data_IF_218016963066
#
_entry.id   IF_218016963066
#
_cell.length_a   1.000
_cell.length_b   1.000
_cell.length_c   1.000
_cell.angle_alpha   90.00
_cell.angle_beta   90.00
_cell.angle_gamma   90.00
#
_symmetry.space_group_name_H-M   'P 1'
#
loop_
_entity.id
_entity.type
_entity.pdbx_description
1 polymer ?
#
# COMPACT_ATOMS: atom_id res chain seq x y z
N UNK A 1 71.34 23.21 16.44
CA UNK A 1 70.90 21.95 15.62
C UNK A 1 69.09 22.36 15.77
N UNK A 2 68.46 23.18 14.78
CA UNK A 2 67.23 23.52 14.69
C UNK A 2 66.80 23.39 13.52
N UNK A 3 66.05 22.69 12.38
CA UNK A 3 65.95 22.16 10.77
C UNK A 3 64.84 23.12 11.73
N UNK A 4 64.38 24.44 10.66
CA UNK A 4 63.25 24.67 10.32
C UNK A 4 62.48 24.31 8.87
N UNK A 5 62.07 23.24 8.67
CA UNK A 5 61.33 22.66 7.56
C UNK A 5 59.93 23.61 7.01
N UNK A 6 60.22 24.31 6.17
CA UNK A 6 58.91 25.14 5.38
C UNK A 6 58.20 24.75 4.69
N UNK A 7 57.11 24.40 5.27
CA UNK A 7 56.06 23.28 4.07
C UNK A 7 55.28 24.20 3.19
N UNK A 8 55.57 24.43 2.00
CA UNK A 8 54.73 25.31 0.80
C UNK A 8 53.68 24.01 0.15
N UNK A 9 52.77 24.83 1.02
CA UNK A 9 50.93 24.00 0.72
C UNK A 9 51.13 24.78 -0.29
N UNK A 10 50.39 24.16 -1.81
CA UNK A 10 50.34 24.76 -3.10
C UNK A 10 49.10 24.51 -2.46
N UNK A 11 47.74 25.22 -2.50
CA UNK A 11 46.40 25.60 -2.63
C UNK A 11 46.38 25.89 -4.24
N UNK A 12 45.88 24.37 -5.29
CA UNK A 12 45.18 24.74 -6.22
C UNK A 12 44.42 24.71 -6.19
N UNK A 13 43.81 26.20 -6.75
CA UNK A 13 42.76 26.77 -7.26
C UNK A 13 42.24 25.73 -8.07
N UNK A 14 41.30 25.09 -8.01
CA UNK A 14 40.38 24.84 -8.93
C UNK A 14 39.21 25.88 -9.43
N UNK A 15 39.88 26.73 -10.32
CA UNK A 15 38.85 27.75 -11.00
C UNK A 15 38.09 26.69 -11.62
N UNK A 16 36.86 26.30 -11.67
CA UNK A 16 35.52 26.03 -11.96
C UNK A 16 35.27 27.09 -12.64
N UNK A 17 35.45 27.26 -13.72
CA UNK A 17 35.16 27.91 -15.28
C UNK A 17 33.30 27.70 -15.09
N UNK A 18 32.68 28.39 -14.17
CA UNK A 18 31.04 28.05 -14.99
C UNK A 18 31.11 28.88 -16.25
N UNK A 19 30.77 28.08 -17.50
CA UNK A 19 30.42 28.47 -18.52
C UNK A 19 29.20 29.15 -18.41
N UNK A 20 28.72 30.59 -18.46
CA UNK A 20 27.74 31.38 -18.71
C UNK A 20 27.36 30.49 -20.03
N UNK A 21 26.52 30.24 -20.33
CA UNK A 21 25.89 29.34 -21.81
C UNK A 21 24.84 30.85 -22.60
N UNK A 22 25.78 31.19 -23.23
CA UNK A 22 25.85 32.21 -24.09
C UNK A 22 24.21 32.11 -24.89
N UNK A 23 24.02 33.64 -25.33
CA UNK A 23 22.04 33.30 -26.19
C UNK A 23 22.91 32.59 -27.46
N UNK A 24 23.45 32.73 -27.88
CA UNK A 24 23.90 32.29 -29.61
C UNK A 24 24.14 30.75 -29.19
N UNK A 25 24.72 30.52 -28.08
CA UNK A 25 24.67 28.65 -27.93
C UNK A 25 23.35 28.16 -27.35
N UNK A 26 22.93 28.70 -27.01
CA UNK A 26 21.03 27.96 -26.46
C UNK A 26 20.37 28.31 -27.83
N UNK A 27 20.72 28.77 -28.85
CA UNK A 27 19.57 29.15 -30.07
C UNK A 27 20.53 27.99 -31.01
N UNK A 28 21.23 27.78 -30.55
CA UNK A 28 21.74 26.05 -31.64
C UNK A 28 21.56 25.13 -30.78
N UNK A 29 21.78 25.03 -29.03
CA UNK A 29 21.06 23.71 -28.68
C UNK A 29 19.72 23.62 -29.11
N UNK A 30 18.96 24.75 -29.11
CA UNK A 30 17.41 24.27 -29.18
C UNK A 30 16.96 24.14 -30.63
N UNK A 31 17.71 24.74 -31.79
CA UNK A 31 17.79 24.08 -33.13
C UNK A 31 18.59 22.98 -33.27
N UNK A 32 19.29 22.20 -32.37
CA UNK A 32 19.76 20.52 -33.04
C UNK A 32 19.83 20.56 -31.59
N UNK A 33 18.98 19.73 -30.85
CA UNK A 33 19.39 19.75 -29.49
C UNK A 33 19.95 17.75 -29.37
N UNK A 34 20.84 18.07 -28.24
CA UNK A 34 21.81 17.03 -27.88
C UNK A 34 20.80 15.85 -27.41
N UNK A 35 21.88 14.61 -27.33
CA UNK A 35 21.09 13.04 -27.34
C UNK A 35 20.94 13.21 -26.05
N UNK A 36 21.09 13.87 -25.27
CA UNK A 36 20.13 14.06 -23.90
C UNK A 36 19.34 14.39 -23.50
N UNK A 37 18.64 15.87 -24.90
CA UNK A 37 17.40 16.12 -24.57
C UNK A 37 16.45 15.26 -25.45
N UNK A 38 16.71 14.07 -26.11
CA UNK A 38 15.82 13.31 -26.58
C UNK A 38 14.97 12.32 -25.50
N UNK A 39 13.76 12.52 -25.61
CA UNK A 39 12.36 11.82 -24.73
C UNK A 39 13.05 9.98 -24.54
N UNK A 40 12.41 9.59 -23.86
CA UNK A 40 12.75 7.84 -23.75
C UNK A 40 11.26 7.77 -23.60
N UNK A 41 11.02 5.96 -23.66
CA UNK A 41 9.85 5.78 -23.68
C UNK A 41 9.58 4.52 -22.59
N UNK A 42 8.60 4.04 -22.22
CA UNK A 42 8.35 2.67 -21.71
C UNK A 42 8.06 1.99 -22.15
N UNK A 43 8.83 0.96 -22.77
CA UNK A 43 8.82 -0.22 -23.40
C UNK A 43 8.46 -2.17 -23.00
N UNK A 44 6.84 -2.03 -22.92
CA UNK A 44 6.40 -3.03 -22.31
C UNK A 44 6.36 -4.09 -23.22
N UNK A 45 6.59 -5.36 -22.55
CA UNK A 45 6.89 -6.85 -23.23
C UNK A 45 5.67 -7.30 -22.86
N UNK A 46 4.28 -7.60 -23.44
CA UNK A 46 3.10 -7.88 -22.60
C UNK A 46 2.79 -9.31 -22.78
N UNK A 47 2.91 -9.94 -21.52
CA UNK A 47 2.21 -11.94 -21.39
C UNK A 47 3.24 -12.71 -22.53
N UNK A 48 4.46 -12.24 -22.17
CA UNK A 48 5.70 -13.56 -22.70
C UNK A 48 5.47 -13.23 -24.20
N UNK A 49 5.01 -12.08 -24.78
CA UNK A 49 4.94 -12.08 -26.26
C UNK A 49 5.88 -10.73 -26.32
N UNK A 50 7.60 -11.54 -27.45
CA UNK A 50 8.50 -11.13 -27.68
C UNK A 50 8.69 -11.26 -29.24
N UNK A 51 9.39 -10.95 -30.19
CA UNK A 51 9.54 -11.70 -31.40
C UNK A 51 10.90 -10.71 -31.74
N UNK A 52 12.15 -11.70 -32.77
CA UNK A 52 12.94 -10.38 -32.84
C UNK A 52 12.97 -9.40 -33.99
N UNK A 53 12.27 -9.98 -35.14
CA UNK A 53 11.38 -8.85 -35.92
C UNK A 53 10.36 -7.88 -35.11
N UNK A 54 9.94 -8.07 -34.56
CA UNK A 54 9.36 -7.25 -33.77
C UNK A 54 10.00 -5.98 -33.07
N UNK A 55 10.98 -6.56 -32.09
CA UNK A 55 12.16 -5.93 -31.89
C UNK A 55 12.71 -4.77 -32.40
N UNK A 56 13.57 -5.72 -34.04
CA UNK A 56 13.80 -4.81 -34.65
C UNK A 56 12.87 -3.49 -35.20
N UNK A 57 11.62 -3.78 -35.39
CA UNK A 57 10.67 -3.00 -36.10
C UNK A 57 10.38 -1.77 -34.86
N UNK A 58 10.46 -2.11 -33.74
CA UNK A 58 10.15 -1.28 -32.61
C UNK A 58 11.35 -0.21 -32.50
N UNK A 59 12.42 -0.59 -32.16
CA UNK A 59 13.58 0.05 -31.94
C UNK A 59 13.96 0.95 -33.28
N UNK A 60 13.90 0.50 -34.71
CA UNK A 60 14.09 1.44 -35.87
C UNK A 60 12.81 2.27 -35.63
N UNK A 61 11.67 1.70 -35.41
CA UNK A 61 10.28 3.13 -35.06
C UNK A 61 10.72 4.14 -34.20
N UNK A 62 11.41 3.90 -33.08
CA UNK A 62 11.76 4.89 -32.12
C UNK A 62 13.14 5.83 -32.61
N UNK A 63 14.29 5.18 -33.37
CA UNK A 63 15.25 6.07 -33.92
C UNK A 63 14.47 7.08 -34.96
N UNK A 64 13.92 6.33 -35.56
CA UNK A 64 12.93 7.04 -36.97
C UNK A 64 12.87 8.61 -36.24
N UNK A 65 11.72 8.14 -35.41
CA UNK A 65 11.14 9.27 -34.35
C UNK A 65 12.00 9.97 -33.78
N UNK A 66 13.08 9.85 -33.54
CA UNK A 66 13.83 10.82 -32.49
C UNK A 66 13.86 10.42 -31.11
N UNK A 67 14.05 9.51 -31.14
CA UNK A 67 13.38 8.78 -29.25
C UNK A 67 15.29 8.64 -29.32
N UNK A 68 15.73 8.49 -27.50
CA UNK A 68 16.98 8.17 -27.26
C UNK A 68 17.18 7.14 -26.50
N UNK A 69 15.89 6.53 -26.24
CA UNK A 69 16.25 5.03 -25.55
C UNK A 69 14.66 4.62 -25.05
N UNK A 70 14.88 3.60 -24.16
CA UNK A 70 13.57 2.55 -23.81
C UNK A 70 14.19 2.28 -22.47
N UNK A 71 12.58 1.87 -21.70
CA UNK A 71 12.96 1.18 -20.18
C UNK A 71 12.06 0.18 -20.74
N UNK A 72 12.63 -1.09 -20.57
CA UNK A 72 12.12 -2.24 -20.89
C UNK A 72 11.72 -2.39 -19.58
N UNK A 73 10.37 -2.88 -19.73
CA UNK A 73 9.26 -3.55 -18.65
C UNK A 73 8.72 -5.08 -18.81
N UNK A 74 8.53 -6.24 -18.10
CA UNK A 74 7.76 -7.29 -18.54
C UNK A 74 6.46 -7.08 -18.33
N UNK A 75 5.33 -7.32 -18.25
CA UNK A 75 3.88 -7.32 -17.78
C UNK A 75 3.10 -8.37 -17.97
N UNK A 76 3.33 -9.25 -16.92
CA UNK A 76 2.35 -10.33 -17.21
C UNK A 76 3.17 -11.67 -17.48
N UNK A 77 3.19 -12.85 -17.55
CA UNK A 77 3.64 -13.97 -18.37
C UNK A 77 2.67 -14.84 -18.59
N UNK A 78 2.69 -16.11 -18.80
CA UNK A 78 2.67 -16.86 -19.64
C UNK A 78 1.22 -17.83 -18.86
N UNK A 79 0.91 -17.00 -17.48
CA UNK A 79 -0.11 -17.23 -16.32
C UNK A 79 -1.11 -16.24 -17.32
N UNK A 80 -1.07 -15.73 -18.23
CA UNK A 80 -2.35 -14.77 -18.86
C UNK A 80 -2.33 -15.60 -20.44
N UNK A 81 -3.51 -15.29 -20.70
CA UNK A 81 -3.74 -16.22 -22.40
C UNK A 81 -2.65 -15.11 -23.11
N UNK A 82 -1.75 -15.94 -23.97
CA UNK A 82 -0.36 -15.62 -24.56
C UNK A 82 -1.23 -14.68 -25.90
N UNK A 83 -0.30 -13.43 -26.22
CA UNK A 83 -0.47 -12.37 -27.43
C UNK A 83 0.02 -13.06 -28.31
N UNK A 84 1.10 -14.14 -28.11
CA UNK A 84 1.82 -14.63 -29.44
C UNK A 84 2.46 -16.11 -29.16
N UNK A 85 2.51 -17.06 -30.17
CA UNK A 85 3.19 -18.13 -30.17
C UNK A 85 4.10 -18.16 -31.09
N UNK A 86 5.46 -19.18 -30.81
CA UNK A 86 5.93 -19.36 -28.98
C UNK A 86 5.59 -18.02 -28.23
N UNK A 87 5.75 -18.45 -26.72
CA UNK A 87 5.51 -17.62 -25.85
C UNK A 87 6.83 -18.00 -25.21
N UNK A 88 7.93 -16.34 -24.51
CA UNK A 88 9.00 -16.58 -24.61
C UNK A 88 9.13 -15.53 -23.27
N UNK A 89 8.79 -17.00 -22.10
CA UNK A 89 8.17 -16.59 -21.10
C UNK A 89 9.76 -15.79 -19.98
N UNK A 90 9.39 -15.19 -18.91
CA UNK A 90 10.52 -13.98 -18.85
C UNK A 90 11.67 -15.08 -17.82
N UNK A 91 12.82 -15.06 -17.93
CA UNK A 91 13.64 -15.62 -17.30
C UNK A 91 14.35 -17.11 -18.20
N UNK A 92 13.24 -17.31 -19.13
CA UNK A 92 13.61 -18.70 -20.15
C UNK A 92 14.95 -18.41 -21.03
N UNK A 93 15.87 -19.47 -21.57
CA UNK A 93 16.40 -19.31 -22.21
C UNK A 93 16.41 -18.21 -23.60
N UNK A 94 15.29 -18.45 -24.28
CA UNK A 94 14.90 -17.94 -25.36
C UNK A 94 14.31 -16.39 -24.83
N UNK A 95 13.83 -15.66 -23.57
CA UNK A 95 13.82 -14.77 -23.08
C UNK A 95 14.94 -14.00 -23.31
N UNK A 96 16.22 -14.54 -22.72
CA UNK A 96 17.41 -14.09 -22.62
C UNK A 96 18.29 -13.59 -23.88
N UNK A 97 17.41 -14.42 -24.75
CA UNK A 97 17.88 -14.74 -26.30
C UNK A 97 17.76 -12.94 -26.46
N UNK A 98 16.37 -12.71 -26.65
CA UNK A 98 15.58 -11.62 -26.92
C UNK A 98 15.78 -10.53 -26.27
N UNK A 99 16.57 -10.32 -25.13
CA UNK A 99 16.90 -9.51 -24.34
C UNK A 99 18.62 -8.82 -25.20
N UNK A 100 18.91 -10.00 -25.13
CA UNK A 100 20.21 -9.88 -25.75
C UNK A 100 20.27 -9.25 -27.18
N UNK A 101 19.30 -9.65 -28.27
CA UNK A 101 18.91 -9.20 -29.27
C UNK A 101 18.74 -7.64 -29.39
N UNK A 102 17.93 -7.52 -28.43
CA UNK A 102 17.11 -5.53 -28.21
C UNK A 102 18.49 -5.12 -27.80
N UNK A 103 19.30 -5.83 -26.91
CA UNK A 103 20.88 -4.84 -26.82
C UNK A 103 21.78 -4.68 -27.83
N UNK A 104 21.73 -5.71 -28.69
CA UNK A 104 22.66 -5.45 -29.99
C UNK A 104 21.82 -4.82 -31.22
N UNK A 105 20.59 -4.67 -31.19
CA UNK A 105 19.47 -3.77 -31.83
C UNK A 105 19.80 -2.41 -31.00
N UNK A 106 19.46 -1.97 -30.24
CA UNK A 106 19.79 -0.68 -29.64
C UNK A 106 21.45 -0.26 -29.76
N UNK A 107 22.31 -1.24 -29.52
CA UNK A 107 23.43 -0.45 -29.92
C UNK A 107 23.93 -0.41 -31.39
N UNK A 108 23.21 -1.27 -32.34
CA UNK A 108 23.45 -0.48 -33.98
C UNK A 108 22.22 0.71 -34.10
N UNK A 109 21.45 0.81 -33.38
CA UNK A 109 21.04 1.99 -33.83
C UNK A 109 21.41 3.36 -32.61
N UNK A 110 22.65 3.24 -31.70
CA UNK A 110 23.24 4.46 -31.20
C UNK A 110 21.59 4.70 -29.82
N UNK A 111 20.98 3.43 -29.87
CA UNK A 111 19.70 4.40 -28.80
C UNK A 111 20.24 3.13 -27.38
N UNK A 112 20.07 4.05 -26.09
CA UNK A 112 20.08 3.59 -24.82
C UNK A 112 19.01 2.27 -24.33
N UNK A 113 19.35 1.80 -23.07
CA UNK A 113 18.26 0.60 -22.59
C UNK A 113 18.33 1.08 -21.55
N UNK A 114 17.51 0.46 -20.43
CA UNK A 114 17.07 0.88 -19.18
C UNK A 114 16.49 -0.72 -18.74
N UNK A 115 16.06 -1.12 -17.66
CA UNK A 115 15.65 -2.23 -17.19
C UNK A 115 14.73 -1.65 -15.38
N UNK A 116 13.86 -2.63 -15.19
CA UNK A 116 13.49 -2.45 -13.89
C UNK A 116 14.13 -3.60 -13.06
N UNK A 117 14.17 -3.01 -12.43
CA UNK A 117 14.84 -3.89 -11.08
C UNK A 117 14.39 -4.94 -11.03
N UNK A 118 13.15 -5.53 -11.31
CA UNK A 118 12.23 -6.74 -11.12
C UNK A 118 11.51 -6.96 -12.24
N UNK A 119 11.05 -8.17 -12.53
CA UNK A 119 9.73 -8.44 -13.63
C UNK A 119 8.39 -7.88 -12.87
N UNK A 120 7.95 -7.09 -14.01
CA UNK A 120 6.48 -6.33 -13.86
C UNK A 120 6.90 -4.96 -13.49
N UNK A 121 5.44 -4.00 -13.00
CA UNK A 121 5.79 -2.48 -12.96
C UNK A 121 6.40 -1.92 -11.63
N UNK A 122 6.25 -2.85 -10.54
CA UNK A 122 6.91 -2.44 -9.73
C UNK A 122 6.72 -3.67 -8.59
N UNK A 123 8.00 -3.89 -7.29
CA UNK A 123 8.94 -3.00 -6.88
C UNK A 123 10.23 -4.02 -6.58
N UNK A 124 10.57 -4.81 -6.14
CA UNK A 124 11.52 -5.42 -6.09
C UNK A 124 10.86 -6.69 -5.28
N UNK A 125 10.25 -7.73 -6.18
CA UNK A 125 9.82 -8.76 -6.21
C UNK A 125 10.88 -9.82 -7.13
N UNK A 126 11.05 -10.83 -6.25
CA UNK A 126 11.25 -12.17 -7.48
C UNK A 126 11.04 -13.89 -6.88
N UNK A 127 10.94 -14.69 -7.03
CA UNK A 127 11.00 -16.19 -6.88
C UNK A 127 12.02 -16.29 -5.77
N UNK A 128 13.23 -15.91 -5.70
CA UNK A 128 14.16 -16.49 -4.96
C UNK A 128 14.26 -15.32 -3.40
N UNK A 129 13.01 -14.82 -3.41
CA UNK A 129 13.32 -14.01 -2.49
C UNK A 129 11.92 -15.15 -1.21
N UNK A 130 12.34 -15.78 -0.08
CA UNK A 130 12.04 -16.45 1.05
C UNK A 130 10.57 -15.35 1.86
N UNK A 131 10.08 -15.79 2.82
CA UNK A 131 8.95 -15.12 3.82
C UNK A 131 10.14 -14.38 4.44
N UNK A 132 10.72 -14.85 4.99
CA UNK A 132 12.31 -14.54 5.68
C UNK A 132 12.82 -12.98 5.70
N UNK A 133 12.97 -13.08 3.89
CA UNK A 133 13.69 -11.94 3.53
C UNK A 133 12.78 -11.00 3.25
N UNK A 134 11.40 -10.95 2.75
CA UNK A 134 9.99 -9.96 2.44
C UNK A 134 10.26 -9.05 3.24
N UNK A 135 9.69 -8.34 3.20
CA UNK A 135 9.46 -6.86 4.23
C UNK A 135 8.20 -7.99 5.40
N UNK A 136 8.45 -7.24 6.75
CA UNK A 136 8.33 -7.88 7.98
C UNK A 136 7.18 -6.49 8.35
N UNK A 137 6.21 -7.43 8.95
CA UNK A 137 5.20 -6.79 10.00
C UNK A 137 5.04 -7.32 11.54
N UNK A 138 5.09 -6.48 12.52
CA UNK A 138 4.87 -6.95 13.89
C UNK A 138 3.06 -7.39 13.74
N UNK A 139 3.26 -8.87 14.32
CA UNK A 139 1.94 -9.14 14.94
C UNK A 139 1.77 -9.91 15.87
N UNK A 140 0.72 -10.21 16.71
CA UNK A 140 0.65 -11.12 17.99
C UNK A 140 -0.80 -10.84 18.29
N UNK A 141 -0.84 -11.85 19.35
CA UNK A 141 -2.01 -12.77 20.46
C UNK A 141 -2.36 -12.34 21.65
N UNK A 142 -3.61 -12.42 21.52
CA UNK A 142 -3.47 -12.02 22.88
C UNK A 142 -4.14 -13.07 24.16
N UNK A 143 -3.81 -13.25 24.96
CA UNK A 143 -4.79 -13.94 25.76
C UNK A 143 -4.91 -13.54 27.42
N UNK A 144 -5.75 -13.92 28.55
CA UNK A 144 -6.01 -13.42 29.36
C UNK A 144 -5.84 -14.46 30.38
N UNK A 145 -4.99 -14.56 31.36
CA UNK A 145 -4.82 -15.22 32.52
C UNK A 145 -4.84 -14.99 34.13
N UNK A 146 -5.69 -15.63 34.35
CA UNK A 146 -6.58 -15.38 36.01
C UNK A 146 -4.94 -14.97 36.75
N UNK A 147 -4.84 -14.23 37.90
CA UNK A 147 -3.58 -13.94 38.68
C UNK A 147 -3.84 -15.18 39.72
N UNK A 148 -2.35 -15.55 39.88
CA UNK A 148 -1.90 -16.90 40.62
C UNK A 148 -2.18 -17.94 40.00
N UNK A 149 -2.57 -18.22 38.60
CA UNK A 149 -2.75 -19.28 37.76
C UNK A 149 -1.36 -19.24 37.72
N UNK A 150 -1.05 -21.26 38.23
CA UNK A 150 0.76 -21.96 38.15
C UNK A 150 0.62 -22.75 37.10
N UNK A 151 -0.37 -22.79 36.28
CA UNK A 151 -0.07 -23.94 35.10
C UNK A 151 0.28 -23.52 34.14
N UNK A 152 1.07 -24.47 33.22
CA UNK A 152 1.79 -23.87 31.48
C UNK A 152 0.17 -23.75 30.92
N UNK A 153 0.66 -23.03 30.04
CA UNK A 153 0.19 -22.04 28.96
C UNK A 153 0.55 -22.10 27.85
N UNK A 154 -0.24 -22.28 26.80
CA UNK A 154 -0.46 -22.85 25.74
C UNK A 154 -0.54 -21.07 25.08
N UNK A 155 0.30 -20.56 24.54
CA UNK A 155 -0.07 -19.60 23.74
C UNK A 155 -0.04 -19.39 22.57
N UNK A 156 -1.69 -18.96 22.06
CA UNK A 156 -2.23 -18.87 20.59
C UNK A 156 -0.53 -18.08 19.53
N UNK A 157 -0.41 -18.68 18.58
CA UNK A 157 0.89 -18.29 17.10
C UNK A 157 0.06 -17.08 17.06
N UNK A 158 0.75 -16.09 16.71
CA UNK A 158 0.15 -15.09 15.68
C UNK A 158 0.09 -15.45 14.41
N UNK A 159 -0.47 -14.29 13.51
CA UNK A 159 -0.34 -14.58 11.76
C UNK A 159 0.64 -15.03 11.48
N UNK A 160 1.20 -16.58 10.50
CA UNK A 160 1.96 -16.51 10.07
C UNK A 160 1.58 -16.75 8.30
N UNK A 161 2.48 -16.22 7.71
CA UNK A 161 2.31 -15.48 6.41
C UNK A 161 3.10 -16.95 5.48
N UNK A 162 2.84 -18.07 4.55
CA UNK A 162 3.09 -19.44 3.99
C UNK A 162 3.93 -19.26 5.14
N UNK A 163 3.66 -20.12 6.18
CA UNK A 163 3.98 -20.46 7.43
C UNK A 163 5.18 -20.13 7.92
N UNK A 164 5.36 -18.70 7.94
CA UNK A 164 6.79 -17.66 8.39
C UNK A 164 6.63 -17.13 9.45
N UNK A 165 6.70 -17.50 10.97
CA UNK A 165 6.78 -16.60 12.21
C UNK A 165 7.72 -16.61 12.64
N UNK A 166 7.95 -15.84 13.64
CA UNK A 166 9.19 -15.65 14.24
C UNK A 166 8.90 -14.69 15.80
N UNK A 167 9.33 -15.18 16.50
CA UNK A 167 8.84 -14.68 17.91
C UNK A 167 10.13 -13.57 17.88
N UNK A 168 9.06 -12.35 18.65
CA UNK A 168 10.15 -11.11 19.10
C UNK A 168 10.06 -10.92 20.78
N UNK A 169 8.59 -10.83 21.38
CA UNK A 169 8.80 -10.79 22.61
C UNK A 169 7.39 -11.65 22.99
N UNK A 170 7.09 -11.47 24.51
CA UNK A 170 5.54 -11.87 25.20
C UNK A 170 5.88 -10.48 26.44
N UNK A 171 5.18 -10.10 26.86
CA UNK A 171 4.89 -9.33 27.56
C UNK A 171 3.30 -9.52 28.26
N UNK A 172 4.04 -9.35 29.80
CA UNK A 172 2.74 -10.01 30.54
C UNK A 172 2.25 -8.06 31.32
N UNK A 173 1.11 -7.93 31.67
CA UNK A 173 0.90 -6.63 32.38
C UNK A 173 -0.38 -6.79 33.05
N UNK A 174 -0.51 -6.20 34.21
CA UNK A 174 -1.99 -6.49 34.57
C UNK A 174 -3.38 -5.87 34.13
N UNK A 175 -4.54 -6.67 33.51
CA UNK A 175 -5.05 -6.11 33.13
C UNK A 175 -6.13 -5.31 33.94
N UNK A 176 -6.55 -3.76 33.30
CA UNK A 176 -7.31 -3.00 34.18
C UNK A 176 -8.70 -3.80 34.39
N UNK A 177 -9.37 -4.72 33.53
CA UNK A 177 -10.68 -5.12 34.06
C UNK A 177 -10.84 -6.35 35.28
N UNK A 178 -11.37 -6.61 36.08
CA UNK A 178 -11.63 -7.25 37.18
C UNK A 178 -12.24 -8.79 36.59
N UNK A 179 -12.67 -9.16 35.31
CA UNK A 179 -13.15 -9.93 34.32
C UNK A 179 -12.35 -10.04 33.24
N UNK A 180 -11.98 -11.42 32.91
CA UNK A 180 -12.00 -11.53 31.06
C UNK A 180 -12.38 -11.13 30.72
N UNK A 181 -11.82 -10.22 29.17
CA UNK A 181 -12.91 -10.36 28.01
C UNK A 181 -13.93 -10.85 27.22
N UNK A 182 -13.64 -12.18 27.46
CA UNK A 182 -14.49 -13.34 27.01
C UNK A 182 -15.76 -13.31 27.83
N UNK A 183 -15.24 -12.93 29.20
CA UNK A 183 -16.45 -13.21 30.23
C UNK A 183 -17.52 -11.34 30.36
N UNK A 184 -16.86 -10.88 29.74
CA UNK A 184 -17.41 -9.39 29.59
C UNK A 184 -17.91 -8.87 27.95
N UNK A 185 -18.10 -9.54 27.09
CA UNK A 185 -18.78 -9.56 26.10
C UNK A 185 -20.34 -9.14 26.39
N UNK A 186 -21.26 -8.39 25.80
CA UNK A 186 -21.87 -7.59 25.47
C UNK A 186 -22.40 -7.86 24.60
N UNK A 187 -22.89 -8.80 23.99
CA UNK A 187 -23.36 -9.14 22.50
C UNK A 187 -24.41 -8.18 22.22
N UNK A 188 -24.36 -7.12 21.17
CA UNK A 188 -25.41 -6.34 20.84
C UNK A 188 -26.24 -6.96 20.01
N UNK A 189 -27.79 -6.14 20.01
CA UNK A 189 -28.72 -6.90 18.81
C UNK A 189 -28.15 -5.35 17.90
N UNK A 190 -28.07 -5.90 16.47
CA UNK A 190 -27.47 -4.75 15.93
C UNK A 190 -29.17 -4.71 14.99
N UNK A 191 -29.29 -3.06 14.33
CA UNK A 191 -30.10 -3.05 12.98
C UNK A 191 -29.71 -1.97 12.15
N UNK A 192 -30.65 -2.13 11.55
CA UNK A 192 -30.27 -0.70 10.56
C UNK A 192 -31.34 0.23 9.75
N UNK A 193 -31.37 0.93 9.38
CA UNK A 193 -32.22 2.16 8.58
C UNK A 193 -32.53 1.64 7.33
N UNK A 194 -31.55 0.94 6.80
CA UNK A 194 -32.03 0.24 5.64
C UNK A 194 -32.74 -1.33 5.52
N UNK A 195 -33.05 -1.69 6.74
CA UNK A 195 -33.84 -2.99 7.00
C UNK A 195 -32.69 -4.30 6.60
N UNK A 196 -31.56 -4.16 6.01
CA UNK A 196 -30.64 -5.32 6.28
C UNK A 196 -30.16 -5.80 7.08
N UNK A 197 -30.41 -7.21 7.77
CA UNK A 197 -30.06 -8.44 8.63
C UNK A 197 -28.53 -8.17 9.21
N UNK A 198 -28.23 -6.95 10.02
CA UNK A 198 -26.88 -6.86 10.29
C UNK A 198 -25.97 -7.77 11.19
N UNK A 199 -26.46 -8.99 11.58
CA UNK A 199 -25.61 -9.77 12.26
C UNK A 199 -24.44 -10.05 11.96
N UNK A 200 -23.92 -10.00 11.26
CA UNK A 200 -22.70 -10.34 10.32
C UNK A 200 -21.84 -9.10 11.08
N UNK A 201 -22.41 -7.69 11.43
CA UNK A 201 -21.89 -6.51 11.80
C UNK A 201 -21.35 -7.03 13.76
N UNK A 202 -21.98 -8.29 14.42
CA UNK A 202 -22.10 -8.09 15.89
C UNK A 202 -20.20 -8.92 15.97
N UNK A 203 -19.73 -9.68 15.03
CA UNK A 203 -18.89 -10.61 15.06
C UNK A 203 -18.18 -10.69 14.20
N UNK A 204 -16.85 -11.09 14.05
CA UNK A 204 -16.02 -11.05 12.76
C UNK A 204 -16.47 -12.33 12.52
N UNK A 205 -17.11 -12.15 11.11
CA UNK A 205 -17.84 -13.61 10.22
C UNK A 205 -17.00 -13.96 9.39
N UNK A 206 -16.96 -15.60 9.03
CA UNK A 206 -15.99 -15.64 7.52
C UNK A 206 -17.11 -15.18 5.95
N UNK A 207 -18.31 -15.17 6.42
CA UNK A 207 -18.91 -14.48 5.91
C UNK A 207 -18.55 -13.34 4.78
N UNK A 208 -18.92 -12.88 3.35
CA UNK A 208 -18.37 -11.51 2.54
C UNK A 208 -19.92 -10.83 2.40
N UNK A 209 -20.51 -10.78 3.85
CA UNK A 209 -21.19 -9.97 4.25
C UNK A 209 -20.92 -8.82 4.09
N UNK A 210 -21.88 -7.93 3.25
CA UNK A 210 -21.59 -5.88 3.38
C UNK A 210 -22.29 -5.45 3.58
N UNK A 211 -22.50 -4.28 4.55
CA UNK A 211 -23.78 -2.87 4.78
C UNK A 211 -23.53 -2.47 3.21
N UNK A 212 -24.63 -2.17 2.37
CA UNK A 212 -24.12 -0.75 1.41
C UNK A 212 -25.07 0.54 2.02
N UNK A 213 -24.81 1.82 1.88
CA UNK A 213 -25.88 2.61 2.51
C UNK A 213 -25.60 3.89 1.10
N UNK A 214 -26.53 4.23 -0.04
CA UNK A 214 -26.42 4.91 -0.68
C UNK A 214 -27.01 6.31 -0.20
N UNK A 215 -27.97 6.45 0.41
CA UNK A 215 -28.28 7.68 1.33
C UNK A 215 -28.55 7.83 2.63
N UNK A 216 -28.49 8.76 3.28
CA UNK A 216 -28.28 9.19 5.04
C UNK A 216 -28.98 8.11 5.66
N UNK A 217 -28.17 7.18 6.39
CA UNK A 217 -28.93 6.46 7.49
C UNK A 217 -27.97 5.72 8.10
N UNK A 218 -28.17 4.88 9.72
CA UNK A 218 -27.79 4.22 10.48
C UNK A 218 -27.54 2.76 10.42
N UNK A 219 -26.74 2.20 11.57
CA UNK A 219 -26.41 1.14 11.91
C UNK A 219 -26.13 1.59 13.51
N UNK A 220 -27.49 0.84 14.44
CA UNK A 220 -27.82 0.96 15.83
C UNK A 220 -27.44 -0.35 16.50
N UNK A 221 -26.53 -0.33 17.31
CA UNK A 221 -25.91 -1.44 18.37
C UNK A 221 -26.73 -1.28 19.90
N UNK A 222 -27.95 -2.15 19.96
CA UNK A 222 -28.44 -2.06 21.47
C UNK A 222 -27.75 -3.34 22.16
N UNK A 223 -27.41 -2.66 23.48
CA UNK A 223 -26.74 -3.79 24.33
C UNK A 223 -27.59 -3.99 25.37
N UNK A 224 -27.44 -5.36 25.86
CA UNK A 224 -28.80 -5.84 27.11
C UNK A 224 -28.32 -4.79 28.24
N UNK A 225 -27.49 -4.32 28.39
CA UNK A 225 -27.01 -3.40 29.77
C UNK A 225 -26.53 -2.31 29.06
N UNK A 226 -26.18 -0.93 30.16
CA UNK A 226 -24.92 0.15 29.53
C UNK A 226 -23.76 -0.32 29.21
N UNK A 227 -23.45 -0.16 28.21
CA UNK A 227 -21.79 -0.62 27.90
C UNK A 227 -20.44 0.73 27.50
N UNK A 228 -19.89 0.55 28.14
CA UNK A 228 -18.95 2.17 28.10
C UNK A 228 -17.91 1.82 26.56
N UNK A 229 -18.12 2.01 25.68
CA UNK A 229 -17.58 2.42 24.35
C UNK A 229 -16.23 3.47 24.45
N UNK A 230 -15.13 3.15 24.13
CA UNK A 230 -13.76 3.75 24.18
C UNK A 230 -13.10 3.74 22.74
N UNK A 231 -13.34 2.77 21.53
CA UNK A 231 -12.85 2.77 20.65
C UNK A 231 -14.30 2.12 19.72
N UNK A 232 -13.63 2.07 18.37
CA UNK A 232 -14.50 1.23 17.52
C UNK A 232 -13.17 1.35 16.62
N UNK A 233 -13.34 -0.22 15.66
CA UNK A 233 -12.51 -0.47 14.78
C UNK A 233 -13.31 -0.93 13.85
N UNK A 234 -13.27 0.17 12.17
CA UNK A 234 -13.71 0.05 11.18
C UNK A 234 -13.27 -1.03 10.18
N UNK A 235 -13.86 -2.05 9.51
CA UNK A 235 -13.44 -2.92 8.70
C UNK A 235 -14.32 -2.66 7.28
N UNK A 236 -13.43 -2.93 6.15
CA UNK A 236 -14.05 -2.29 4.97
C UNK A 236 -13.29 -3.41 3.90
N UNK A 237 -14.37 -3.52 3.05
CA UNK A 237 -14.38 -4.47 1.93
C UNK A 237 -13.32 -4.06 0.89
N UNK A 238 -12.08 -2.77 0.63
CA UNK A 238 -11.68 -1.90 0.20
C UNK A 238 -11.81 -0.42 0.45
N UNK A 239 -11.21 0.43 0.07
CA UNK A 239 -11.14 1.57 0.42
C UNK A 239 -12.69 2.39 0.38
N UNK A 240 -12.74 2.89 1.52
CA UNK A 240 -14.11 3.21 1.85
C UNK A 240 -13.92 4.55 2.78
N UNK A 241 -13.84 6.05 2.46
CA UNK A 241 -13.94 7.30 3.05
C UNK A 241 -14.98 7.60 3.87
N UNK A 242 -16.45 6.62 3.30
CA UNK A 242 -17.34 7.21 3.81
C UNK A 242 -17.93 6.55 5.05
N UNK A 243 -17.25 5.14 5.24
CA UNK A 243 -17.35 4.78 6.00
C UNK A 243 -16.20 4.88 7.32
N UNK A 244 -15.23 5.69 7.46
CA UNK A 244 -14.34 6.26 8.36
C UNK A 244 -14.79 7.66 8.59
N UNK A 245 -15.91 8.39 8.40
CA UNK A 245 -16.83 9.58 9.04
C UNK A 245 -18.12 9.30 9.06
N UNK A 246 -18.65 8.25 9.72
CA UNK A 246 -19.50 8.11 10.56
C UNK A 246 -19.78 9.51 11.82
N UNK A 247 -21.47 9.34 12.15
CA UNK A 247 -21.45 10.34 13.00
C UNK A 247 -22.17 9.22 14.43
N UNK A 248 -21.20 9.63 15.65
CA UNK A 248 -21.35 8.90 16.64
C UNK A 248 -22.10 9.67 17.72
N UNK A 249 -23.41 8.58 17.83
CA UNK A 249 -24.54 9.10 18.66
C UNK A 249 -25.03 7.89 19.60
N UNK A 250 -25.31 8.44 20.77
CA UNK A 250 -25.64 7.54 21.94
C UNK A 250 -26.78 7.54 22.41
N UNK A 251 -27.41 6.68 23.04
CA UNK A 251 -28.94 6.97 24.27
C UNK A 251 -28.84 5.79 24.95
N UNK A 252 -29.63 5.92 25.78
CA UNK A 252 -30.34 5.60 27.37
C UNK A 252 -31.69 4.55 26.90
N UNK A 253 -32.39 5.64 25.75
CA UNK A 253 -33.94 5.26 26.04
C UNK A 253 -33.87 4.37 24.48
N UNK A 254 -33.14 4.66 23.63
CA UNK A 254 -33.32 4.17 22.37
C UNK A 254 -34.28 5.20 21.34
N UNK A 255 -34.77 6.53 22.10
CA UNK A 255 -35.57 7.35 21.38
C UNK A 255 -34.81 8.54 21.64
N UNK A 256 -33.87 9.10 22.66
CA UNK A 256 -33.77 10.65 22.32
C UNK A 256 -31.99 9.80 22.45
N UNK A 257 -31.37 10.34 21.10
CA UNK A 257 -29.75 10.26 20.57
C UNK A 257 -29.28 11.77 20.75
N UNK A 258 -27.97 11.57 21.36
CA UNK A 258 -26.96 12.59 21.27
C UNK A 258 -25.59 11.89 20.49
N UNK A 259 -25.02 13.66 19.69
CA UNK A 259 -23.92 12.87 18.63
C UNK A 259 -22.82 13.10 20.36
N UNK A 260 -22.15 11.75 20.05
CA UNK A 260 -20.67 11.63 20.80
C UNK A 260 -19.73 12.56 19.94
N UNK A 261 -19.31 12.38 18.65
CA UNK A 261 -18.87 12.31 17.84
C UNK A 261 -18.84 12.41 16.73
N UNK A 262 -18.01 12.88 15.46
CA UNK A 262 -17.97 12.99 13.99
C UNK A 262 -16.62 12.35 13.58
N UNK A 263 -16.76 11.04 13.23
CA UNK A 263 -15.54 10.50 12.87
C UNK A 263 -14.64 10.99 11.92
N UNK A 264 -13.51 11.54 12.10
CA UNK A 264 -12.72 12.19 11.02
C UNK A 264 -11.60 10.76 10.54
N UNK A 265 -12.08 11.51 9.23
CA UNK A 265 -10.75 10.36 8.11
C UNK A 265 -9.41 10.06 8.02
N UNK A 266 -8.58 9.60 8.49
CA UNK A 266 -7.17 9.63 7.84
C UNK A 266 -6.74 10.34 6.68
N UNK A 267 -5.81 10.90 6.60
CA UNK A 267 -5.10 11.04 5.27
C UNK A 267 -4.99 9.63 4.76
N UNK A 268 -4.89 9.29 3.72
CA UNK A 268 -4.87 7.66 3.08
C UNK A 268 -4.57 8.13 1.49
N UNK A 269 -3.44 7.28 0.85
CA UNK A 269 -3.49 6.90 -0.32
C UNK A 269 -4.66 5.64 -0.71
N UNK A 270 -4.14 4.99 -2.23
CA UNK A 270 -4.74 4.00 -3.11
C UNK A 270 -4.91 2.84 -2.19
N UNK A 271 -3.70 2.80 -1.70
CA UNK A 271 -3.13 1.52 -1.52
C UNK A 271 -3.26 1.24 0.58
N UNK A 272 -4.36 1.31 0.79
CA UNK A 272 -4.77 1.41 2.22
C UNK A 272 -5.40 0.01 2.61
N UNK A 273 -5.42 -0.83 2.39
CA UNK A 273 -6.22 -2.04 2.50
C UNK A 273 -6.12 -3.17 3.80
N UNK A 274 -4.32 -2.56 4.31
CA UNK A 274 -3.99 -3.77 4.73
C UNK A 274 -4.23 -3.87 5.98
N UNK A 275 -5.08 -2.82 6.33
CA UNK A 275 -4.98 -2.73 7.99
C UNK A 275 -6.66 -2.10 7.90
N UNK A 276 -7.23 -2.41 9.42
CA UNK A 276 -8.05 -1.70 9.77
C UNK A 276 -8.43 -0.43 10.72
N UNK A 277 -9.47 0.63 10.36
CA UNK A 277 -9.29 2.09 11.12
C UNK A 277 -9.60 1.82 12.94
N UNK A 278 -8.95 1.91 13.51
CA UNK A 278 -9.53 2.22 15.06
C UNK A 278 -9.25 3.65 15.48
N UNK A 279 -10.62 3.99 15.28
CA UNK A 279 -10.77 5.48 16.47
C UNK A 279 -11.10 5.40 17.66
N UNK A 280 -9.96 5.99 18.79
CA UNK A 280 -10.59 6.74 19.94
C UNK A 280 -12.20 7.48 19.98
N UNK A 281 -12.40 7.24 21.05
CA UNK A 281 -13.66 8.26 21.56
C UNK A 281 -13.61 8.40 22.84
N UNK A 282 -14.42 9.90 23.05
CA UNK A 282 -14.63 9.80 24.44
C UNK A 282 -15.40 8.55 25.01
N UNK A 283 -15.23 8.27 26.28
CA UNK A 283 -15.86 6.98 26.80
C UNK A 283 -16.78 7.57 27.33
N UNK A 284 -17.58 6.68 26.32
CA UNK A 284 -19.10 6.98 26.26
C UNK A 284 -20.03 5.88 26.81
N UNK A 285 -20.70 5.85 27.95
CA UNK A 285 -21.54 4.49 28.70
C UNK A 285 -23.39 5.04 28.39
N UNK A 286 -23.63 4.13 27.47
CA UNK A 286 -24.99 3.69 26.85
C UNK A 286 -25.53 2.25 26.87
N UNK A 287 -26.95 2.59 26.68
CA UNK A 287 -27.47 1.44 25.94
C UNK A 287 -27.39 1.50 24.50
N UNK A 288 -27.58 1.96 24.04
CA UNK A 288 -28.00 2.14 22.29
C UNK A 288 -26.60 3.15 22.12
N UNK A 289 -25.92 2.98 21.00
CA UNK A 289 -25.27 3.39 20.38
C UNK A 289 -25.56 3.66 18.48
N UNK A 290 -25.24 4.66 17.96
CA UNK A 290 -25.90 4.81 16.37
C UNK A 290 -24.93 5.23 15.64
N UNK A 291 -24.17 4.56 14.55
CA UNK A 291 -23.45 5.12 13.15
C UNK A 291 -24.15 5.73 12.29
N UNK A 292 -24.34 7.10 12.10
CA UNK A 292 -24.90 7.24 11.24
C UNK A 292 -24.09 7.58 9.97
N UNK A 293 -24.49 7.73 9.43
CA UNK A 293 -24.05 7.82 7.98
C UNK A 293 -24.30 8.99 7.59
N UNK A 294 -23.59 10.04 6.83
CA UNK A 294 -24.30 11.46 6.15
C UNK A 294 -22.98 11.80 5.14
N UNK A 295 -23.69 12.26 3.84
CA UNK A 295 -22.30 12.76 3.13
C UNK A 295 -22.35 14.24 3.44
N UNK A 296 -23.16 14.97 3.90
CA UNK A 296 -22.40 16.32 4.37
C UNK A 296 -21.09 16.53 4.73
N UNK A 297 -20.19 17.23 4.31
CA UNK A 297 -19.05 17.77 4.64
C UNK A 297 -17.95 16.87 3.96
N UNK A 298 -18.42 15.57 3.32
CA UNK A 298 -17.68 15.20 1.98
C UNK A 298 -16.37 15.96 1.37
N UNK A 299 -15.00 15.70 1.80
CA UNK A 299 -14.00 15.97 1.14
C UNK A 299 -14.01 15.73 -0.33
N UNK A 300 -13.94 16.36 -1.41
CA UNK A 300 -13.48 15.76 -2.82
C UNK A 300 -12.01 15.02 -2.67
N UNK A 301 -11.70 13.70 -3.27
CA UNK A 301 -10.95 12.84 -3.18
C UNK A 301 -9.35 14.02 -3.64
N UNK A 302 -8.52 13.44 -3.04
CA UNK A 302 -7.22 13.76 -3.26
C UNK A 302 -5.81 12.61 -2.95
N UNK A 303 -4.78 12.85 -3.65
CA UNK A 303 -3.52 11.74 -3.44
C UNK A 303 -3.39 11.49 -2.01
N UNK A 304 -3.84 12.10 -1.22
CA UNK A 304 -4.01 11.75 0.18
C UNK A 304 -5.28 11.51 0.56
N UNK A 305 -6.47 11.55 -0.28
CA UNK A 305 -7.78 10.98 0.43
C UNK A 305 -8.31 10.72 -0.63
N UNK A 306 -8.18 9.08 -1.28
CA UNK A 306 -8.98 8.74 -2.25
C UNK A 306 -10.19 7.88 -1.50
N UNK A 307 -11.10 9.22 -1.93
CA UNK A 307 -12.62 9.60 -1.70
C UNK A 307 -13.61 8.32 -2.63
#
# INVERSE_FOLDING_TARGET
MKNKWLYIVALAFFIHTSHAQTGAELETLFRKPPESAKPWVLWYWMQAASSKPGITADLEAMKQMGIGGAYMVMIKDTTSPPLMQPAVRQLSPEWWDNIHFAQLEAKRLGLKLGMHVSDGFALAGGPWITPELSMQKLVWTKTYIKNGDTGSIKLDQPEAVRDYYKDVAVFAYPAIGKQSFADTVLIPTVSTSTGTKPSFLCFESEGKESLRMDSAGWIEYKYPRPFTCRSIRIHTGGNNYQAQRLIVQQSNDGINFTTVTRLEAPRHGWQDTDEDFTYALPPTTARYFRFVYDKEGTEPGSEDLDA
#
